data_IF_237047254117
#
_entry.id   IF_237047254117
#
_cell.length_a   1.000
_cell.length_b   1.000
_cell.length_c   1.000
_cell.angle_alpha   90.00
_cell.angle_beta   90.00
_cell.angle_gamma   90.00
#
_symmetry.space_group_name_H-M   'P 1'
#
loop_
_entity.id
_entity.type
_entity.pdbx_description
1 polymer ?
#
# COMPACT_ATOMS: atom_id res chain seq x y z
N UNK A 1 -3.20 -23.28 11.36
CA UNK A 1 -2.77 -22.87 10.21
C UNK A 1 -2.88 -21.23 9.78
N UNK A 2 -1.65 -20.62 10.27
CA UNK A 2 -1.21 -19.22 10.29
C UNK A 2 -0.84 -19.38 8.79
N UNK A 3 -1.74 -18.92 8.04
CA UNK A 3 -1.60 -18.16 6.42
C UNK A 3 -0.99 -16.86 6.19
N UNK A 4 0.58 -17.10 7.20
CA UNK A 4 1.43 -15.93 6.78
C UNK A 4 2.05 -15.80 5.71
N UNK A 5 1.27 -15.76 4.54
CA UNK A 5 1.75 -15.29 2.92
C UNK A 5 2.31 -14.72 3.20
N UNK A 6 4.18 -14.56 2.69
CA UNK A 6 4.66 -13.35 3.27
C UNK A 6 3.87 -12.62 1.66
N UNK A 7 3.72 -11.46 1.75
CA UNK A 7 3.12 -10.79 0.57
C UNK A 7 3.39 -9.79 -0.17
N UNK A 8 4.30 -10.45 -1.51
CA UNK A 8 5.50 -9.52 -1.86
C UNK A 8 4.49 -7.89 -2.27
N UNK A 9 3.59 -7.85 -1.76
CA UNK A 9 2.63 -6.38 -1.90
C UNK A 9 4.19 -5.31 -1.56
N UNK A 10 4.13 -5.34 -0.40
CA UNK A 10 5.98 -4.83 0.25
C UNK A 10 6.61 -4.59 -0.73
N UNK A 11 7.10 -5.82 -1.39
CA UNK A 11 8.37 -5.94 -2.28
C UNK A 11 8.31 -5.46 -3.68
N UNK A 12 7.06 -5.07 -4.06
CA UNK A 12 6.34 -4.57 -4.94
C UNK A 12 6.26 -3.13 -5.18
N UNK A 13 5.75 -2.85 -4.04
CA UNK A 13 5.58 -1.06 -3.52
C UNK A 13 6.94 -0.50 -3.41
N UNK A 14 7.75 -1.35 -2.83
CA UNK A 14 9.31 -0.52 -2.55
C UNK A 14 10.08 -0.49 -3.81
N UNK A 15 9.66 -2.16 -4.60
CA UNK A 15 10.46 -1.27 -5.91
C UNK A 15 9.99 -0.59 -7.30
N UNK A 16 8.33 -0.17 -6.89
CA UNK A 16 7.90 1.00 -7.91
C UNK A 16 8.19 2.35 -6.99
N UNK A 17 8.65 2.47 -5.82
CA UNK A 17 8.88 3.41 -5.11
C UNK A 17 10.54 3.64 -5.34
N UNK A 18 11.50 2.45 -5.52
CA UNK A 18 12.47 2.87 -5.85
C UNK A 18 12.56 3.28 -7.46
N UNK A 19 12.30 2.74 -8.41
CA UNK A 19 12.01 2.89 -9.85
C UNK A 19 11.58 4.82 -9.91
N UNK A 20 10.62 5.26 -9.40
CA UNK A 20 10.15 5.95 -9.45
C UNK A 20 11.12 7.47 -8.58
N UNK A 21 12.22 7.06 -8.22
CA UNK A 21 13.37 7.77 -7.38
C UNK A 21 13.05 8.29 -5.88
N UNK A 22 11.96 7.39 -5.17
CA UNK A 22 11.64 8.32 -3.98
C UNK A 22 12.78 7.72 -3.10
N UNK A 23 13.00 7.83 -1.83
CA UNK A 23 14.19 7.63 -0.51
C UNK A 23 13.30 6.59 -0.22
N UNK A 24 13.50 5.32 -0.38
CA UNK A 24 12.93 4.02 0.55
C UNK A 24 13.80 3.37 1.29
N UNK A 25 14.58 4.19 2.15
CA UNK A 25 15.35 4.13 3.62
C UNK A 25 14.19 3.46 4.63
N UNK A 26 14.86 2.22 5.49
CA UNK A 26 13.71 2.39 6.49
C UNK A 26 12.43 1.13 5.81
N UNK A 27 12.28 0.86 4.61
CA UNK A 27 11.21 0.05 4.15
C UNK A 27 12.18 -1.33 4.14
N UNK A 28 10.94 -2.29 4.41
CA UNK A 28 11.12 -3.49 4.39
C UNK A 28 10.14 -4.69 3.71
N UNK A 29 10.24 -5.92 3.62
CA UNK A 29 9.33 -6.64 2.99
C UNK A 29 7.97 -6.90 4.21
N UNK A 30 7.63 -6.33 5.14
CA UNK A 30 6.90 -5.93 5.43
C UNK A 30 5.47 -5.03 5.35
N UNK A 31 4.74 -5.17 5.42
CA UNK A 31 3.36 -3.99 4.31
C UNK A 31 3.66 -3.13 5.65
N UNK A 32 3.43 -3.02 7.13
CA UNK A 32 3.91 -2.35 8.18
C UNK A 32 4.91 -1.35 7.97
N UNK A 33 5.64 -1.60 7.80
CA UNK A 33 7.30 -0.89 7.19
C UNK A 33 6.59 0.80 6.37
N UNK A 34 5.55 0.66 5.27
CA UNK A 34 5.12 1.63 4.56
C UNK A 34 4.14 2.60 5.51
N UNK A 35 3.61 2.38 6.48
CA UNK A 35 3.08 2.99 7.44
C UNK A 35 4.05 3.82 8.79
N UNK A 36 5.21 2.93 9.08
CA UNK A 36 5.98 3.08 9.76
C UNK A 36 6.72 4.49 9.50
N UNK A 37 7.15 4.28 7.66
CA UNK A 37 7.60 5.21 6.85
C UNK A 37 6.84 6.36 7.40
N UNK A 38 5.99 6.49 6.36
CA UNK A 38 5.05 7.83 6.74
C UNK A 38 5.09 8.10 7.84
N UNK A 39 4.80 7.58 9.07
CA UNK A 39 4.91 8.60 10.43
C UNK A 39 5.93 9.18 10.35
N UNK A 40 7.13 8.26 10.11
CA UNK A 40 8.40 8.77 10.73
C UNK A 40 8.40 10.11 10.00
N UNK A 41 8.28 10.21 8.43
CA UNK A 41 8.68 11.40 7.74
C UNK A 41 7.86 12.51 7.67
N UNK A 42 6.19 11.92 8.43
CA UNK A 42 5.23 13.33 8.70
C UNK A 42 4.22 13.23 7.24
N UNK A 43 4.51 12.27 6.60
CA UNK A 43 3.97 12.08 5.61
C UNK A 43 2.26 11.04 5.23
N UNK A 44 2.07 10.35 6.57
CA UNK A 44 1.01 9.68 6.84
C UNK A 44 0.08 10.55 7.01
N UNK A 45 -1.21 10.13 6.13
CA UNK A 45 -2.53 10.80 6.41
C UNK A 45 -3.41 10.00 5.95
N UNK A 46 -4.62 10.02 6.57
CA UNK A 46 -5.95 9.39 6.64
C UNK A 46 -6.89 9.64 5.33
N UNK A 47 -6.88 10.36 4.59
CA UNK A 47 -8.10 11.08 3.53
C UNK A 47 -6.99 11.81 2.64
N UNK A 48 -7.94 12.32 1.50
CA UNK A 48 -7.30 12.94 0.49
C UNK A 48 -5.95 12.31 -0.24
N UNK A 49 -6.45 10.74 -0.33
CA UNK A 49 -5.48 10.30 -1.46
C UNK A 49 -4.68 10.76 -2.60
N UNK A 50 -3.34 11.13 -2.93
CA UNK A 50 -2.74 11.10 -4.22
C UNK A 50 -2.02 10.24 -4.53
N UNK A 51 -1.83 10.29 -5.94
CA UNK A 51 -1.03 9.38 -7.07
C UNK A 51 -0.18 9.18 -6.59
N UNK A 52 0.62 8.16 -6.06
CA UNK A 52 2.14 7.93 -5.70
C UNK A 52 1.87 7.41 -4.03
N UNK A 53 0.77 7.29 -3.81
CA UNK A 53 1.08 7.11 -1.75
C UNK A 53 0.76 5.81 -1.98
N UNK A 54 1.36 5.44 -0.93
CA UNK A 54 0.95 3.91 -0.23
C UNK A 54 -0.03 3.50 0.01
N UNK A 55 -1.08 2.72 -0.15
CA UNK A 55 -2.24 2.49 0.87
C UNK A 55 -2.06 1.61 1.84
N UNK A 56 -2.00 1.79 2.88
CA UNK A 56 -2.26 0.72 3.92
C UNK A 56 -3.24 0.10 4.47
N UNK A 57 -3.29 -1.30 4.72
CA UNK A 57 -4.64 -1.58 5.30
C UNK A 57 -4.22 -2.26 6.39
N UNK A 58 -5.88 -2.10 7.36
CA UNK A 58 -5.77 -2.61 8.80
C UNK A 58 -4.73 -2.56 9.31
N UNK A 59 -4.24 -1.67 10.12
CA UNK A 59 -2.91 -0.70 10.33
C UNK A 59 -3.15 -1.12 12.00
N UNK A 60 -4.32 -1.07 12.77
CA UNK A 60 -4.32 -1.26 13.56
C UNK A 60 -4.90 -2.88 14.31
N UNK A 61 -4.75 -3.93 13.31
CA UNK A 61 -4.68 -5.27 13.70
C UNK A 61 -3.55 -5.87 13.30
N UNK A 62 -2.22 -4.84 13.30
CA UNK A 62 -1.20 -5.90 12.43
C UNK A 62 -0.60 -5.09 11.13
N UNK A 63 -1.24 -3.89 10.48
CA UNK A 63 -1.26 -3.86 8.98
C UNK A 63 -0.57 -4.89 7.59
N UNK A 64 -1.63 -5.48 7.22
CA UNK A 64 -1.31 -6.90 6.52
C UNK A 64 -1.49 -6.61 5.05
N UNK A 65 -1.62 -5.35 4.52
CA UNK A 65 -1.46 -5.53 2.94
C UNK A 65 -1.06 -3.77 2.92
N UNK A 66 -0.71 -3.60 1.40
CA UNK A 66 -0.01 -2.22 1.32
C UNK A 66 -0.45 -2.86 -0.55
N UNK A 67 -0.50 -1.38 -1.26
CA UNK A 67 -0.98 -0.75 -2.37
C UNK A 67 0.01 0.51 -2.95
N UNK A 68 -0.22 0.83 -4.13
CA UNK A 68 0.26 1.86 -4.45
C UNK A 68 -0.97 2.70 -5.51
N UNK A 69 -1.35 3.91 -5.18
CA UNK A 69 -2.27 4.45 -5.70
C UNK A 69 -1.82 5.23 -6.92
N UNK A 70 -2.59 5.35 -7.97
CA UNK A 70 -2.59 5.11 -9.83
C UNK A 70 -3.12 6.17 -10.00
N UNK A 71 -4.51 6.47 -9.35
CA UNK A 71 -5.26 7.66 -9.69
C UNK A 71 -6.05 7.39 -8.33
N UNK A 72 -6.58 9.09 -8.37
CA UNK A 72 -7.28 9.69 -7.33
C UNK A 72 -8.53 10.76 -7.53
N UNK A 73 -9.78 10.75 -6.64
CA UNK A 73 -10.53 11.76 -7.41
C UNK A 73 -11.27 11.72 -6.19
N UNK A 74 -11.42 12.87 -5.32
CA UNK A 74 -11.66 13.13 -3.92
C UNK A 74 -11.49 12.23 -2.97
N UNK A 75 -12.44 11.30 -2.38
CA UNK A 75 -12.26 10.18 -1.34
C UNK A 75 -12.14 8.80 -2.26
N UNK A 76 -12.32 8.97 -3.68
CA UNK A 76 -12.32 7.38 -4.89
C UNK A 76 -10.82 7.67 -5.18
N UNK A 77 -10.51 5.98 -5.38
CA UNK A 77 -8.87 6.15 -5.53
C UNK A 77 -9.16 4.39 -6.33
N UNK A 78 -7.72 4.61 -7.22
CA UNK A 78 -7.40 3.51 -7.89
C UNK A 78 -6.07 2.91 -7.19
N UNK A 79 -5.74 1.61 -6.87
CA UNK A 79 -4.20 1.33 -6.60
C UNK A 79 -4.13 0.10 -7.28
N UNK A 80 -3.02 -0.42 -7.11
CA UNK A 80 -2.04 -1.54 -7.82
C UNK A 80 -1.29 -2.30 -6.26
N UNK A 81 -1.78 -3.41 -6.31
CA UNK A 81 -1.11 -3.80 -5.84
C UNK A 81 -0.46 -5.82 -6.10
N UNK A 82 0.76 -5.95 -5.17
CA UNK A 82 1.30 -7.40 -4.92
C UNK A 82 0.29 -8.08 -4.72
N UNK A 83 0.88 -9.68 -4.87
CA UNK A 83 0.22 -10.74 -3.85
C UNK A 83 -1.40 -10.66 -3.71
N UNK A 84 -2.13 -10.41 -4.61
CA UNK A 84 -3.31 -10.23 -4.72
C UNK A 84 -4.52 -11.45 -5.42
N UNK A 85 -5.50 -11.94 -4.55
CA UNK A 85 -5.97 -12.88 -5.12
C UNK A 85 -6.53 -12.06 -6.78
N UNK A 86 -6.31 -12.96 -7.58
CA UNK A 86 -6.78 -12.33 -9.40
C UNK A 86 -8.09 -12.81 -9.47
N UNK A 87 -8.73 -12.84 -10.53
CA UNK A 87 -10.20 -13.06 -10.61
C UNK A 87 -10.19 -14.60 -10.93
N UNK A 88 -8.89 -15.11 -11.44
CA UNK A 88 -9.25 -16.58 -11.31
C UNK A 88 -8.51 -17.43 -10.64
N UNK A 89 -9.00 -16.55 -8.89
CA UNK A 89 -8.45 -17.23 -7.77
C UNK A 89 -6.56 -17.51 -7.53
N UNK A 90 -5.88 -16.96 -8.61
CA UNK A 90 -4.22 -17.35 -8.03
C UNK A 90 -3.94 -15.81 -7.00
N UNK A 91 -3.35 -16.39 -6.06
CA UNK A 91 -2.94 -15.79 -4.95
C UNK A 91 -2.05 -14.61 -5.29
N UNK A 92 -0.80 -15.20 -5.88
CA UNK A 92 0.53 -14.40 -6.83
C UNK A 92 0.11 -13.32 -7.84
N UNK A 93 -1.23 -12.43 -8.32
CA UNK A 93 -1.55 -11.88 -9.05
C UNK A 93 -0.73 -9.92 -8.36
N UNK A 94 -0.03 -9.39 -9.42
CA UNK A 94 -1.04 -7.59 -9.68
C UNK A 94 -2.17 -7.52 -9.97
N UNK A 95 -2.85 -6.77 -9.14
CA UNK A 95 -4.00 -6.25 -9.13
C UNK A 95 -4.30 -4.90 -9.15
N UNK A 96 -5.33 -4.33 -10.02
CA UNK A 96 -6.11 -3.24 -9.87
C UNK A 96 -7.23 -2.85 -9.19
N UNK A 97 -7.25 -2.65 -7.95
CA UNK A 97 -8.77 -1.79 -7.55
C UNK A 97 -9.37 -0.87 -7.53
N UNK A 98 -10.73 -0.54 -7.55
CA UNK A 98 -10.96 0.84 -6.56
C UNK A 98 -11.97 0.94 -5.43
N UNK A 99 -11.25 1.60 -4.66
CA UNK A 99 -11.59 1.91 -3.26
C UNK A 99 -11.93 3.16 -2.92
N UNK A 100 -12.80 3.66 -2.01
CA UNK A 100 -13.21 4.40 -1.56
C UNK A 100 -12.41 4.72 0.18
N UNK A 101 -11.60 6.17 0.67
CA UNK A 101 -11.12 6.29 2.33
C UNK A 101 -12.26 5.28 2.96
N UNK A 102 -11.53 5.01 4.03
CA UNK A 102 -12.92 4.18 5.01
C UNK A 102 -13.56 2.87 4.74
N UNK A 103 -13.10 2.60 3.98
CA UNK A 103 -13.75 1.32 2.87
C UNK A 103 -12.57 0.22 3.19
N UNK A 104 -13.42 -1.22 2.91
CA UNK A 104 -12.26 -2.10 2.68
C UNK A 104 -11.00 -1.92 2.90
N UNK A 105 -11.06 -1.56 4.85
CA UNK A 105 -10.19 -1.92 5.89
C UNK A 105 -8.82 -0.89 5.30
N UNK A 106 -8.72 0.20 4.36
CA UNK A 106 -8.21 1.17 4.61
C UNK A 106 -7.83 2.14 5.53
N UNK A 107 -6.92 2.04 6.42
CA UNK A 107 -6.62 2.65 7.07
C UNK A 107 -5.60 3.95 7.25
N UNK A 108 -4.94 4.05 5.83
CA UNK A 108 -4.48 5.52 5.09
C UNK A 108 -3.35 5.41 4.74
N UNK A 109 -2.89 6.38 3.86
CA UNK A 109 -1.93 6.35 3.31
C UNK A 109 -0.26 6.89 3.30
N UNK A 110 0.64 6.97 2.88
CA UNK A 110 1.97 7.22 3.52
C UNK A 110 2.51 7.95 2.00
N UNK A 111 2.63 8.83 1.77
CA UNK A 111 3.82 9.36 0.77
C UNK A 111 4.84 9.37 0.72
N UNK A 112 5.69 9.13 -0.43
CA UNK A 112 7.49 8.78 -0.55
C UNK A 112 7.75 10.09 -0.52
N UNK A 113 8.72 10.44 0.47
CA UNK A 113 9.73 11.78 0.02
C UNK A 113 10.91 11.90 -1.35
N UNK A 114 11.46 11.99 -1.48
CA UNK A 114 12.81 12.44 -2.29
C UNK A 114 13.55 12.16 -1.88
#
# INVERSE_FOLDING_TARGET
>A
NGWRTEEWCADFALWVWRQAGANTSGLNAAANSFYIYGVNHGTYHTSSPRVGDAVVFNVSSGTSHVGLVVAANGNSFTYISGNSTGPDGNTNATTQKNLSVGSGGVSGFSSPIA
#
